data_IF_263861423083
#
_entry.id   IF_263861423083
#
_cell.length_a   1.000
_cell.length_b   1.000
_cell.length_c   1.000
_cell.angle_alpha   90.00
_cell.angle_beta   90.00
_cell.angle_gamma   90.00
#
_symmetry.space_group_name_H-M   'P 1'
#
loop_
_entity.id
_entity.type
_entity.pdbx_description
1 polymer ?
#
# COMPACT_ATOMS: atom_id res chain seq x y z
N UNK A 1 1.30 1.13 5.29
CA UNK A 1 2.37 2.15 6.47
C UNK A 1 1.73 3.20 6.32
N UNK A 2 0.50 3.65 6.96
CA UNK A 2 0.34 4.89 7.52
C UNK A 2 0.95 6.01 7.28
N UNK A 3 1.91 6.61 8.03
CA UNK A 3 2.93 7.33 8.51
C UNK A 3 3.69 7.61 6.73
N UNK A 4 3.93 7.01 5.93
CA UNK A 4 4.04 7.44 4.45
C UNK A 4 3.31 8.14 3.90
N UNK A 5 1.99 7.49 4.04
CA UNK A 5 0.56 7.92 3.39
C UNK A 5 0.65 9.61 3.76
N UNK A 6 0.76 9.70 5.34
CA UNK A 6 0.41 10.61 5.82
C UNK A 6 1.05 12.00 5.55
N UNK A 7 2.77 11.58 5.43
CA UNK A 7 3.75 12.54 4.64
C UNK A 7 3.48 13.60 3.73
N UNK A 8 2.47 12.48 2.66
CA UNK A 8 1.80 13.30 1.55
C UNK A 8 0.60 14.37 1.92
N UNK A 9 0.23 14.96 2.62
CA UNK A 9 -0.81 15.54 3.44
C UNK A 9 -0.20 16.95 3.81
N UNK A 10 0.65 16.94 3.74
CA UNK A 10 1.59 18.41 4.60
C UNK A 10 0.96 18.97 5.56
N UNK A 11 0.62 18.18 6.32
CA UNK A 11 -0.62 18.63 7.81
C UNK A 11 -0.23 19.89 8.64
N UNK A 12 1.11 20.40 8.08
CA UNK A 12 2.22 21.45 9.02
C UNK A 12 0.85 22.75 8.15
N UNK A 13 0.71 22.69 6.95
CA UNK A 13 -0.22 23.47 6.83
C UNK A 13 -1.20 24.15 6.48
N UNK A 14 -2.14 23.36 7.12
CA UNK A 14 -3.45 22.85 7.59
C UNK A 14 -3.84 22.72 9.03
N UNK A 15 -2.76 23.42 9.84
CA UNK A 15 -2.84 23.42 10.93
C UNK A 15 -3.24 22.13 12.44
N UNK A 16 -1.93 21.02 11.10
CA UNK A 16 -2.20 19.13 12.34
C UNK A 16 -3.51 18.35 11.60
N UNK A 17 -4.04 19.25 10.56
CA UNK A 17 -5.41 17.92 10.41
C UNK A 17 -5.13 17.54 8.73
N UNK A 18 -5.30 16.15 8.68
CA UNK A 18 -4.77 15.51 7.58
C UNK A 18 -6.38 14.55 7.00
N UNK A 19 -6.44 14.32 5.76
CA UNK A 19 -7.25 12.72 5.57
C UNK A 19 -6.68 12.21 5.02
N UNK A 20 -6.88 10.67 5.60
CA UNK A 20 -6.23 9.34 4.80
C UNK A 20 -7.39 8.83 4.17
N UNK A 21 -7.14 8.21 2.68
CA UNK A 21 -8.22 7.29 2.23
C UNK A 21 -7.25 6.14 2.49
N UNK A 22 -8.57 4.77 2.79
CA UNK A 22 -8.22 3.60 3.10
C UNK A 22 -9.52 3.38 2.13
N UNK A 23 -8.89 2.49 1.06
CA UNK A 23 -9.30 1.40 -0.33
C UNK A 23 -9.04 0.26 0.02
N UNK A 24 -9.86 -0.73 -0.54
CA UNK A 24 -9.81 -2.01 -0.98
C UNK A 24 -8.90 -1.84 -2.31
N UNK A 25 -8.02 -2.40 -2.73
CA UNK A 25 -7.61 -2.47 -4.13
C UNK A 25 -6.76 -3.53 -4.66
N UNK A 26 -7.19 -4.37 -5.92
CA UNK A 26 -7.17 -5.11 -6.85
C UNK A 26 -5.76 -5.34 -6.92
N UNK A 27 -4.46 -6.09 -6.19
CA UNK A 27 -3.18 -5.93 -6.60
C UNK A 27 -3.26 -7.32 -7.46
N UNK A 28 -3.80 -8.16 -7.39
CA UNK A 28 -3.66 -9.75 -8.38
C UNK A 28 -2.94 -10.78 -7.25
N UNK A 29 -3.15 -11.67 -7.33
CA UNK A 29 -2.12 -12.90 -6.55
C UNK A 29 -0.73 -13.02 -6.75
N UNK A 30 0.17 -11.90 -8.00
CA UNK A 30 1.39 -12.24 -8.39
C UNK A 30 1.86 -10.70 -9.15
N UNK A 31 1.78 -9.44 -8.13
CA UNK A 31 2.58 -8.54 -8.96
C UNK A 31 3.87 -8.65 -9.16
N UNK A 32 3.97 -7.10 -10.37
CA UNK A 32 5.19 -7.34 -10.97
C UNK A 32 6.28 -7.03 -9.58
N UNK A 33 6.87 -7.23 -9.10
CA UNK A 33 8.27 -7.16 -8.25
C UNK A 33 9.30 -6.00 -8.73
N UNK A 34 9.34 -4.80 -8.54
CA UNK A 34 10.03 -3.85 -9.31
C UNK A 34 11.30 -3.45 -7.96
N UNK A 35 12.38 -3.14 -8.47
CA UNK A 35 14.02 -2.94 -8.26
C UNK A 35 14.24 -1.72 -8.07
N UNK A 36 13.35 -0.79 -9.08
CA UNK A 36 13.66 0.73 -9.09
C UNK A 36 12.57 1.50 -9.86
N UNK A 37 12.19 2.81 -8.89
CA UNK A 37 11.12 3.65 -9.86
C UNK A 37 11.61 4.12 -11.47
N UNK A 38 11.64 3.21 -12.05
CA UNK A 38 11.88 3.75 -13.54
C UNK A 38 10.34 4.43 -13.82
N UNK A 39 10.62 5.19 -14.55
CA UNK A 39 9.56 6.53 -15.07
C UNK A 39 8.72 5.06 -16.47
N UNK A 40 9.32 3.94 -16.74
CA UNK A 40 8.83 2.74 -17.56
C UNK A 40 8.12 1.81 -17.10
N UNK A 41 7.58 1.68 -15.44
CA UNK A 41 6.94 0.93 -14.79
C UNK A 41 5.34 0.47 -15.55
N UNK A 42 4.69 1.25 -15.59
CA UNK A 42 3.55 1.42 -16.85
C UNK A 42 3.88 0.35 -17.73
N UNK A 43 4.96 0.64 -18.82
CA UNK A 43 5.07 0.29 -20.19
C UNK A 43 5.66 -1.93 -19.83
N UNK A 44 6.08 -1.85 -18.86
CA UNK A 44 6.78 -2.97 -18.35
C UNK A 44 5.85 -3.91 -17.56
N UNK A 45 4.76 -3.45 -17.08
CA UNK A 45 3.55 -3.91 -16.64
C UNK A 45 2.85 -4.65 -17.39
N UNK A 46 2.52 -3.89 -18.24
CA UNK A 46 1.74 -4.54 -19.14
C UNK A 46 1.89 -5.19 -20.31
N UNK A 47 3.46 -5.71 -20.53
CA UNK A 47 4.22 -6.38 -21.77
C UNK A 47 4.52 -7.48 -20.68
N UNK A 48 4.53 -7.75 -19.26
CA UNK A 48 5.07 -8.63 -18.46
C UNK A 48 3.25 -9.43 -17.69
N UNK A 49 2.25 -9.00 -18.33
CA UNK A 49 1.17 -9.73 -18.28
C UNK A 49 0.69 -9.65 -16.68
N UNK A 50 1.03 -8.96 -15.98
CA UNK A 50 0.81 -8.34 -14.12
C UNK A 50 -0.49 -7.20 -14.51
N UNK A 51 -0.85 -7.32 -13.09
CA UNK A 51 -1.91 -6.21 -13.42
C UNK A 51 -1.59 -4.82 -12.28
N UNK A 52 -0.61 -4.91 -11.41
CA UNK A 52 -0.17 -3.94 -10.59
C UNK A 52 1.22 -4.26 -10.39
N UNK A 53 1.93 -3.56 -9.62
CA UNK A 53 3.52 -3.78 -9.59
C UNK A 53 3.95 -3.13 -7.76
N UNK A 54 4.65 -4.19 -7.40
CA UNK A 54 4.90 -4.51 -5.73
C UNK A 54 6.28 -3.76 -6.01
N UNK A 55 6.70 -2.49 -4.97
CA UNK A 55 8.12 -2.22 -4.61
C UNK A 55 8.03 -2.35 -3.21
N UNK A 56 9.26 -3.67 -3.09
CA UNK A 56 9.21 -3.99 -1.64
C UNK A 56 10.20 -3.01 -1.13
N UNK A 57 10.08 -2.64 -0.18
CA UNK A 57 11.02 -1.49 1.11
C UNK A 57 11.30 -1.94 2.38
N UNK A 58 12.78 -1.74 2.56
CA UNK A 58 13.52 -2.16 3.75
C UNK A 58 12.40 -2.75 5.05
N UNK A 59 11.50 -2.02 5.28
CA UNK A 59 10.74 -2.09 6.26
C UNK A 59 9.06 -2.44 5.62
N UNK A 60 8.58 -3.86 6.01
CA UNK A 60 7.14 -4.21 5.63
C UNK A 60 6.08 -5.34 6.47
N UNK A 61 5.02 -5.07 6.53
CA UNK A 61 3.96 -5.93 7.35
C UNK A 61 4.84 -7.19 7.47
N UNK A 62 4.19 -8.21 8.59
CA UNK A 62 4.93 -9.60 9.14
C UNK A 62 3.68 -10.77 8.88
N UNK A 63 2.61 -10.06 9.16
CA UNK A 63 1.64 -10.84 8.99
C UNK A 63 0.20 -10.17 8.17
N UNK A 64 -0.26 -10.83 7.99
CA UNK A 64 -1.76 -10.70 7.09
C UNK A 64 -2.97 -10.88 7.45
N UNK A 65 -3.95 -10.90 7.49
CA UNK A 65 -5.15 -11.49 8.12
C UNK A 65 -6.28 -11.52 7.23
N UNK A 66 -7.20 -11.62 6.92
CA UNK A 66 -9.01 -11.44 6.64
C UNK A 66 -9.11 -10.27 7.63
N UNK A 67 -9.50 -9.40 6.64
CA UNK A 67 -10.21 -7.78 6.98
C UNK A 67 -11.52 -8.23 7.91
N UNK A 68 -12.28 -9.52 7.83
CA UNK A 68 -13.57 -9.56 8.24
C UNK A 68 -13.54 -9.65 9.37
N UNK A 69 -12.11 -9.34 10.23
CA UNK A 69 -11.60 -9.50 11.88
C UNK A 69 -12.30 -8.00 12.39
N UNK A 70 -11.88 -7.26 11.08
CA UNK A 70 -12.43 -5.81 11.57
C UNK A 70 -14.16 -5.25 11.09
N UNK A 71 -14.04 -5.93 9.81
CA UNK A 71 -15.88 -5.79 9.43
C UNK A 71 -15.95 -6.70 8.46
N UNK A 72 -17.68 -7.19 8.31
CA UNK A 72 -17.78 -8.29 7.77
C UNK A 72 -18.31 -7.84 6.30
N UNK A 73 -18.28 -6.81 6.38
CA UNK A 73 -18.08 -6.06 4.45
C UNK A 73 -16.83 -6.91 3.62
N UNK A 74 -15.86 -6.89 4.23
CA UNK A 74 -14.65 -6.91 3.90
C UNK A 74 -14.00 -8.19 4.06
N UNK A 75 -14.65 -9.20 3.83
CA UNK A 75 -14.73 -10.69 3.94
C UNK A 75 -14.01 -10.94 2.43
N UNK A 76 -12.61 -11.85 2.56
CA UNK A 76 -12.27 -12.16 1.65
C UNK A 76 -10.75 -11.00 1.19
N UNK A 77 -10.64 -10.00 2.01
CA UNK A 77 -9.71 -9.19 1.53
C UNK A 77 -8.55 -9.10 2.69
N UNK A 78 -7.46 -9.14 2.31
CA UNK A 78 -6.49 -9.20 3.17
C UNK A 78 -5.52 -7.81 3.42
N UNK A 79 -5.65 -7.76 4.93
CA UNK A 79 -4.78 -6.43 5.87
C UNK A 79 -3.82 -6.51 6.46
N UNK A 80 -2.71 -5.97 6.52
CA UNK A 80 -1.78 -5.94 7.64
C UNK A 80 -2.17 -6.33 8.85
N UNK A 81 -2.07 -7.35 9.55
CA UNK A 81 -2.40 -7.48 11.12
C UNK A 81 -1.70 -6.30 12.15
N UNK A 82 -2.59 -5.47 12.69
CA UNK A 82 -2.37 -4.37 13.58
C UNK A 82 -1.77 -4.59 14.90
N UNK A 83 -2.04 -6.24 15.07
CA UNK A 83 -1.33 -6.66 16.43
C UNK A 83 0.19 -7.16 16.35
N UNK A 84 0.80 -7.26 15.07
CA UNK A 84 2.21 -7.82 15.14
C UNK A 84 2.57 -6.52 14.25
N UNK A 85 4.35 -6.23 14.90
CA UNK A 85 5.04 -4.95 14.75
C UNK A 85 5.69 -5.45 13.38
N UNK A 86 5.84 -4.01 12.09
CA UNK A 86 6.44 -4.32 10.50
C UNK A 86 7.85 -4.48 11.33
N UNK A 87 8.58 -5.44 10.26
CA UNK A 87 9.74 -5.70 10.42
C UNK A 87 10.62 -5.25 9.21
N UNK A 88 11.85 -6.09 9.52
CA UNK A 88 12.92 -5.84 8.08
C UNK A 88 12.90 -6.70 7.26
N UNK A 89 12.31 -6.88 5.74
CA UNK A 89 12.07 -7.54 4.90
C UNK A 89 13.16 -8.64 4.58
N UNK A 90 14.61 -8.37 4.97
CA UNK A 90 15.63 -8.93 4.41
C UNK A 90 15.98 -8.25 2.88
N UNK A 91 15.70 -7.46 2.89
CA UNK A 91 15.92 -7.01 1.26
C UNK A 91 17.05 -5.83 1.51
N UNK A 92 17.97 -6.10 0.98
CA UNK A 92 19.45 -5.42 1.27
C UNK A 92 19.54 -4.22 0.02
N UNK A 93 19.15 -4.33 -0.86
CA UNK A 93 18.72 -3.18 -1.86
C UNK A 93 17.53 -2.86 -2.20
N UNK A 94 16.50 -2.78 -1.31
CA UNK A 94 15.64 -1.99 -1.28
C UNK A 94 15.39 -0.18 -1.61
N UNK A 95 14.90 -0.14 -2.85
CA UNK A 95 14.37 1.17 -3.27
C UNK A 95 13.61 2.10 -2.38
N UNK A 96 13.27 1.71 -1.53
CA UNK A 96 12.60 2.41 -0.33
C UNK A 96 12.63 2.04 0.97
N UNK A 97 12.23 2.71 1.95
CA UNK A 97 12.20 2.20 3.36
C UNK A 97 11.03 1.18 3.49
N UNK A 98 9.94 1.66 2.91
CA UNK A 98 8.30 1.12 2.84
C UNK A 98 8.18 0.38 2.06
N UNK A 99 6.91 -1.15 1.53
CA UNK A 99 6.48 -1.19 0.97
C UNK A 99 5.77 -0.18 0.06
N UNK A 100 5.24 -0.36 -1.12
CA UNK A 100 4.47 0.40 -2.07
C UNK A 100 3.82 -0.53 -3.03
N UNK A 101 2.67 -0.08 -3.16
CA UNK A 101 1.76 -0.88 -3.71
C UNK A 101 1.25 -0.26 -5.36
N UNK A 102 1.10 -0.16 -6.68
CA UNK A 102 0.96 0.65 -7.43
C UNK A 102 -0.29 -0.18 -8.46
N UNK A 103 -1.51 0.23 -8.63
CA UNK A 103 -2.31 -0.26 -9.52
C UNK A 103 -1.88 0.98 -10.60
N UNK A 104 -2.66 0.16 -12.15
CA UNK A 104 -2.37 0.80 -13.25
C UNK A 104 -4.47 0.99 -14.18
N UNK A 105 -5.25 0.87 -13.46
CA UNK A 105 -7.01 0.63 -13.59
C UNK A 105 -7.12 1.47 -12.65
N UNK A 106 -7.92 2.20 -13.15
CA UNK A 106 -8.72 2.78 -11.39
C UNK A 106 -9.99 1.78 -11.04
N UNK A 107 -10.54 0.85 -12.13
CA UNK A 107 -11.20 -0.23 -11.34
C UNK A 107 -11.00 -1.27 -10.25
N UNK A 108 -9.10 -1.04 -10.32
CA UNK A 108 -8.92 -2.09 -9.13
C UNK A 108 -9.28 -1.27 -7.81
N UNK A 109 -9.74 -0.20 -7.58
CA UNK A 109 -9.69 0.59 -6.38
C UNK A 109 -10.97 1.52 -6.14
N UNK A 110 -11.46 0.07 -4.81
CA UNK A 110 -12.80 0.66 -4.43
C UNK A 110 -12.51 1.81 -2.88
N UNK A 111 -12.81 2.54 -3.02
CA UNK A 111 -12.62 3.21 -1.36
C UNK A 111 -13.48 3.15 -0.55
N UNK A 112 -13.05 2.97 0.49
CA UNK A 112 -13.94 2.62 1.76
C UNK A 112 -14.15 3.28 3.09
N UNK A 113 -12.79 3.80 3.21
CA UNK A 113 -13.18 4.64 4.19
C UNK A 113 -12.44 6.18 4.08
N UNK A 114 -12.61 7.28 4.81
CA UNK A 114 -11.85 8.48 4.78
C UNK A 114 -11.60 8.67 6.54
N UNK A 115 -10.43 9.03 6.77
CA UNK A 115 -10.09 9.00 8.09
C UNK A 115 -9.40 10.88 8.13
N UNK A 116 -10.40 11.14 9.15
CA UNK A 116 -9.23 12.83 9.95
C UNK A 116 -8.82 12.30 10.85
N UNK A 117 -7.74 13.21 10.50
CA UNK A 117 -6.37 12.86 11.24
C UNK A 117 -5.86 14.58 12.14
N UNK A 118 -6.21 14.44 13.42
CA UNK A 118 -5.03 15.46 14.24
C UNK A 118 -3.98 15.22 14.75
N UNK A 119 -2.80 15.74 14.24
CA UNK A 119 -1.47 15.37 14.72
C UNK A 119 -1.08 16.32 16.23
#
# INVERSE_FOLDING_TARGET
MSCVSTEHCRSDSTGGEALLLLCEVEVGESPLEMFSSSLKTGNVTNKSNKNSTFIRGRTGPTEWIDAVEIHESLMGIEMPDPTCDPSDTSYPYAPSNYNKYICYNESQIQIRYLVRIQF
#
